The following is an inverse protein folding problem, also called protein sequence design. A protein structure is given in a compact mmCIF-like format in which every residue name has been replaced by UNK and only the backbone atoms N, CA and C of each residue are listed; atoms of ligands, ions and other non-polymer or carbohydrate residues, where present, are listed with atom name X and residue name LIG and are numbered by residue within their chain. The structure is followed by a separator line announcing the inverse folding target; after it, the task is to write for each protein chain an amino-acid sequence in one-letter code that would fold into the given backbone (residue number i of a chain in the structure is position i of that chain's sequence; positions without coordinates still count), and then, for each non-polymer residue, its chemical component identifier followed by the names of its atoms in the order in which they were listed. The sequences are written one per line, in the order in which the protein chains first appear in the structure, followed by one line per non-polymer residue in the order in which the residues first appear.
data_IF_692045986241
#
_entry.id   IF_692045986241
#
_cell.length_a   1.000
_cell.length_b   1.000
_cell.length_c   1.000
_cell.angle_alpha   90.00
_cell.angle_beta   90.00
_cell.angle_gamma   90.00
#
_symmetry.space_group_name_H-M   'P 1'
#
loop_
_entity.id
_entity.type
_entity.pdbx_description
1 polymer ?
#
# COMPACT_ATOMS: atom_id res chain seq x y z
N UNK A 1 -27.61 -29.66 -50.87
CA UNK A 1 -27.82 -30.04 -49.78
C UNK A 1 -27.75 -28.52 -49.14
N UNK A 2 -27.77 -27.55 -47.84
CA UNK A 2 -27.38 -26.22 -47.47
C UNK A 2 -26.81 -26.38 -46.71
N UNK A 3 -25.25 -25.99 -45.80
CA UNK A 3 -25.02 -26.14 -44.87
C UNK A 3 -25.43 -25.16 -43.42
N UNK A 4 -25.83 -25.51 -42.41
CA UNK A 4 -26.22 -24.56 -41.47
C UNK A 4 -25.05 -23.52 -40.62
N UNK A 5 -25.95 -22.33 -40.19
CA UNK A 5 -24.58 -21.17 -40.17
C UNK A 5 -24.45 -22.40 -38.51
N UNK A 6 -23.01 -22.04 -38.21
CA UNK A 6 -22.25 -22.12 -37.23
C UNK A 6 -22.50 -21.18 -36.12
N UNK A 7 -23.17 -20.90 -35.29
CA UNK A 7 -23.49 -20.17 -33.91
C UNK A 7 -21.83 -19.70 -33.38
N UNK A 8 -21.33 -18.39 -33.37
CA UNK A 8 -20.29 -18.45 -32.92
C UNK A 8 -20.47 -17.86 -31.89
N UNK A 9 -20.00 -18.19 -30.77
CA UNK A 9 -20.32 -18.22 -29.38
C UNK A 9 -19.06 -17.39 -28.83
N UNK A 10 -18.68 -16.01 -28.87
CA UNK A 10 -17.67 -15.15 -28.82
C UNK A 10 -17.87 -14.89 -27.19
N UNK A 11 -16.97 -15.42 -26.68
CA UNK A 11 -16.39 -15.25 -25.04
C UNK A 11 -16.48 -14.03 -25.20
N UNK A 12 -16.91 -13.33 -23.97
CA UNK A 12 -16.51 -11.79 -23.38
C UNK A 12 -15.71 -12.00 -22.52
N UNK A 13 -14.05 -11.76 -22.80
CA UNK A 13 -13.04 -12.13 -21.33
C UNK A 13 -13.19 -11.26 -20.99
N UNK A 14 -13.97 -11.02 -19.33
CA UNK A 14 -13.93 -10.20 -18.43
C UNK A 14 -12.43 -9.45 -18.12
N UNK A 15 -12.10 -8.29 -18.47
CA UNK A 15 -10.79 -8.21 -17.65
C UNK A 15 -10.88 -7.43 -16.29
N UNK A 16 -9.94 -8.75 -15.60
CA UNK A 16 -9.78 -8.55 -14.12
C UNK A 16 -8.65 -7.21 -13.78
N UNK A 17 -8.77 -6.13 -13.22
CA UNK A 17 -7.85 -5.44 -12.92
C UNK A 17 -7.75 -5.79 -11.80
N UNK A 18 -6.06 -5.92 -11.76
CA UNK A 18 -5.43 -6.44 -10.40
C UNK A 18 -3.93 -5.40 -10.22
N UNK A 19 -3.82 -4.99 -8.99
CA UNK A 19 -2.52 -4.93 -8.49
C UNK A 19 -1.53 -5.96 -7.19
N UNK A 20 -0.48 -5.85 -8.23
CA UNK A 20 0.35 -7.02 -6.98
C UNK A 20 1.42 -5.99 -6.34
N UNK A 21 1.54 -6.42 -5.08
CA UNK A 21 2.05 -5.97 -3.94
C UNK A 21 3.28 -7.08 -3.84
N UNK A 22 4.63 -7.06 -3.63
CA UNK A 22 5.87 -7.41 -3.78
C UNK A 22 6.48 -6.72 -2.31
N UNK A 23 6.62 -7.41 -1.44
CA UNK A 23 6.98 -7.08 -0.26
C UNK A 23 8.63 -7.86 0.04
N UNK A 24 9.98 -6.36 0.59
CA UNK A 24 11.02 -6.50 0.47
C UNK A 24 11.32 -6.40 2.30
N UNK A 25 12.28 -7.47 2.57
CA UNK A 25 12.67 -6.30 4.04
C UNK A 25 14.41 -6.45 3.82
N UNK A 26 14.43 -5.09 4.37
CA UNK A 26 16.30 -4.76 4.75
C UNK A 26 16.67 -4.33 6.26
N UNK A 27 15.70 -4.92 7.04
CA UNK A 27 15.85 -4.94 8.55
C UNK A 27 16.35 -6.52 9.36
N UNK A 28 16.90 -6.19 10.09
CA UNK A 28 18.12 -7.06 10.61
C UNK A 28 17.14 -8.32 11.22
N UNK A 29 15.79 -8.06 11.43
CA UNK A 29 15.01 -8.80 12.43
C UNK A 29 14.01 -9.09 11.49
N UNK A 30 13.57 -10.57 11.20
CA UNK A 30 12.23 -10.96 10.93
C UNK A 30 10.82 -9.76 10.70
N UNK A 31 10.26 -10.11 9.75
CA UNK A 31 8.78 -9.34 9.48
C UNK A 31 7.82 -9.80 9.71
N UNK A 32 6.82 -9.47 10.43
CA UNK A 32 5.43 -9.97 10.23
C UNK A 32 4.43 -8.99 9.45
N UNK A 33 4.32 -9.42 8.40
CA UNK A 33 3.44 -8.77 7.71
C UNK A 33 2.21 -9.00 7.73
N UNK A 34 1.37 -7.91 8.77
CA UNK A 34 -0.29 -7.98 9.13
C UNK A 34 -1.00 -7.48 8.22
N UNK A 35 -2.32 -7.87 7.28
CA UNK A 35 -3.45 -7.44 6.69
C UNK A 35 -4.55 -7.38 7.03
N UNK A 36 -4.74 -7.11 8.95
CA UNK A 36 -5.88 -7.43 10.00
C UNK A 36 -6.52 -8.64 9.46
N UNK A 37 -6.10 -10.02 8.99
CA UNK A 37 -6.28 -10.74 9.11
C UNK A 37 -5.53 -12.32 9.23
N UNK A 38 -4.44 -12.18 8.17
CA UNK A 38 -3.46 -13.23 8.05
C UNK A 38 -2.07 -12.11 8.49
N UNK A 39 -1.30 -13.32 8.55
CA UNK A 39 0.32 -12.91 9.30
C UNK A 39 1.31 -13.62 8.22
N UNK A 40 1.87 -12.95 7.37
CA UNK A 40 3.23 -13.27 6.65
C UNK A 40 4.86 -13.02 7.07
N UNK A 41 5.45 -14.04 7.70
CA UNK A 41 7.08 -13.83 8.55
C UNK A 41 7.59 -13.66 7.22
N UNK A 42 8.19 -12.44 6.78
CA UNK A 42 9.15 -12.17 5.61
C UNK A 42 10.58 -12.23 6.80
N UNK A 43 11.65 -13.20 6.50
CA UNK A 43 12.88 -13.32 7.13
C UNK A 43 13.72 -12.00 7.30
N UNK A 44 15.01 -12.20 7.56
CA UNK A 44 16.16 -10.70 7.60
C UNK A 44 16.76 -10.45 6.44
N UNK A 45 16.46 -9.60 5.22
CA UNK A 45 17.13 -9.50 4.20
C UNK A 45 16.27 -10.45 2.98
N UNK A 46 14.95 -10.87 3.31
CA UNK A 46 13.95 -11.61 1.99
C UNK A 46 13.36 -10.87 1.69
N UNK A 47 12.56 -11.63 0.23
CA UNK A 47 11.58 -10.82 -0.34
C UNK A 47 10.51 -12.14 -0.11
N UNK A 48 9.18 -11.63 0.02
CA UNK A 48 8.26 -13.03 -0.22
C UNK A 48 6.64 -11.96 -0.13
N UNK A 49 6.01 -13.23 0.02
CA UNK A 49 5.09 -12.59 1.41
C UNK A 49 4.01 -11.99 -0.01
N UNK A 50 4.06 -11.97 -1.23
CA UNK A 50 3.17 -11.14 -2.12
C UNK A 50 1.84 -11.07 -2.20
N UNK A 51 1.12 -10.06 -2.39
CA UNK A 51 -0.67 -10.10 -2.80
C UNK A 51 -0.83 -9.59 -4.04
N UNK A 52 -2.07 -10.04 -4.98
CA UNK A 52 -2.69 -9.68 -5.78
C UNK A 52 -3.81 -9.25 -5.21
N UNK A 53 -4.07 -8.15 -5.41
CA UNK A 53 -5.82 -7.54 -5.05
C UNK A 53 -6.35 -7.14 -6.43
N UNK A 54 -7.45 -7.87 -6.52
CA UNK A 54 -8.97 -7.71 -7.55
C UNK A 54 -9.53 -6.39 -6.97
N UNK A 55 -9.43 -5.69 -8.31
CA UNK A 55 -10.65 -4.40 -7.92
C UNK A 55 -12.49 -5.33 -7.70
N UNK A 56 -12.92 -4.62 -6.80
CA UNK A 56 -12.51 -3.59 -5.87
C UNK A 56 -12.20 -4.02 -4.40
N UNK A 57 -11.11 -3.60 -3.75
CA UNK A 57 -10.45 -3.76 -2.77
C UNK A 57 -9.44 -2.75 -2.30
N UNK A 58 -9.70 -3.33 -0.64
CA UNK A 58 -9.00 -1.75 0.19
C UNK A 58 -8.42 -3.01 1.36
N UNK A 59 -7.40 -2.36 2.03
CA UNK A 59 -6.81 -2.78 3.01
C UNK A 59 -5.25 -2.11 3.14
N UNK A 60 -4.59 -2.95 4.29
CA UNK A 60 -3.17 -2.20 4.75
C UNK A 60 -2.53 -3.37 5.07
N UNK A 61 -1.13 -3.08 4.84
CA UNK A 61 0.07 -3.64 5.33
C UNK A 61 0.76 -3.31 6.25
N UNK A 62 1.24 -4.13 7.76
CA UNK A 62 1.93 -3.57 8.44
C UNK A 62 2.55 -4.72 9.48
N UNK A 63 4.25 -4.28 9.82
CA UNK A 63 4.91 -4.97 11.14
C UNK A 63 4.13 -5.23 12.07
N UNK A 64 3.99 -6.61 12.52
CA UNK A 64 3.49 -6.96 13.48
C UNK A 64 1.47 -7.14 13.99
N UNK A 65 0.87 -7.04 14.98
CA UNK A 65 -0.57 -7.05 15.35
C UNK A 65 -0.81 -6.10 15.82
N UNK A 66 -0.01 -5.25 16.36
CA UNK A 66 -0.51 -4.14 17.47
C UNK A 66 -0.59 -3.09 16.10
N UNK A 67 -2.01 -2.07 16.45
CA UNK A 67 -2.22 -1.22 15.97
C UNK A 67 -1.49 0.15 16.21
N UNK A 68 -0.52 0.38 16.85
CA UNK A 68 0.63 1.48 16.98
C UNK A 68 1.70 0.97 16.09
N UNK A 69 1.55 1.22 14.79
CA UNK A 69 2.22 0.80 13.75
C UNK A 69 2.24 1.64 12.45
N UNK A 70 2.97 1.95 11.49
CA UNK A 70 3.29 2.41 10.30
C UNK A 70 2.68 1.50 9.42
N UNK A 71 1.82 2.07 8.66
CA UNK A 71 0.97 1.28 7.61
C UNK A 71 1.46 1.53 6.39
N UNK A 72 1.37 0.76 5.19
CA UNK A 72 1.11 0.94 3.77
C UNK A 72 -0.11 0.88 3.62
N UNK A 73 -1.17 1.45 3.10
CA UNK A 73 -2.34 2.13 3.24
C UNK A 73 -2.79 1.64 1.58
N UNK A 74 -3.69 1.03 0.62
CA UNK A 74 -3.66 0.19 -0.31
C UNK A 74 -5.58 0.68 -1.08
N UNK A 75 -6.21 1.02 -1.97
CA UNK A 75 -7.09 0.30 -2.74
C UNK A 75 -6.97 0.89 -3.74
N UNK A 76 -7.59 -0.50 -4.69
CA UNK A 76 -8.07 -0.20 -5.99
C UNK A 76 -9.57 0.02 -6.73
N UNK A 77 -9.52 0.75 -6.94
CA UNK A 77 -10.94 1.29 -7.23
C UNK A 77 -11.16 2.18 -8.06
N UNK A 78 -11.97 2.44 -9.32
CA UNK A 78 -12.06 3.31 -10.06
C UNK A 78 -10.94 3.50 -11.34
N UNK A 79 -10.38 2.94 -11.80
CA UNK A 79 -9.17 2.89 -12.84
C UNK A 79 -8.17 2.76 -11.96
N UNK A 80 -7.96 2.82 -10.96
CA UNK A 80 -6.88 3.08 -10.12
C UNK A 80 -6.57 2.41 -8.62
N UNK A 81 -4.99 2.29 -8.44
CA UNK A 81 -4.42 2.34 -6.89
C UNK A 81 -4.27 3.54 -6.69
N UNK A 82 -5.08 3.45 -5.08
CA UNK A 82 -4.89 4.87 -4.40
C UNK A 82 -3.89 4.15 -3.38
N UNK A 83 -2.82 4.80 -2.94
CA UNK A 83 -2.45 4.24 -1.75
C UNK A 83 -1.67 5.64 -0.94
N UNK A 84 -0.72 5.45 0.40
CA UNK A 84 -0.08 5.94 1.09
C UNK A 84 1.07 5.43 1.89
N UNK A 85 1.48 5.81 2.66
CA UNK A 85 2.43 5.33 4.10
C UNK A 85 1.31 6.61 5.09
N UNK A 86 1.12 5.35 6.20
CA UNK A 86 0.35 6.38 7.16
C UNK A 86 1.33 6.46 8.57
N UNK A 87 1.14 7.12 9.24
CA UNK A 87 1.71 7.65 10.60
C UNK A 87 0.98 8.03 11.94
N UNK A 88 -0.41 8.06 11.06
CA UNK A 88 -1.63 8.60 12.03
C UNK A 88 -2.08 7.34 13.31
N UNK A 89 -1.06 7.98 14.33
CA UNK A 89 -1.83 7.19 16.13
C UNK A 89 -3.17 6.96 15.59
N UNK A 90 -3.51 5.22 16.18
CA UNK A 90 -4.90 4.89 16.14
C UNK A 90 -5.75 5.64 17.19
N UNK A 91 -6.94 5.58 16.33
CA UNK A 91 -7.83 6.38 17.38
C UNK A 91 -8.21 7.73 17.24
N UNK A 92 -7.11 8.39 16.31
CA UNK A 92 -7.14 9.61 15.98
C UNK A 92 -7.98 10.81 15.73
N UNK A 93 -9.15 10.26 15.14
CA UNK A 93 -10.75 11.14 15.31
C UNK A 93 -10.53 11.99 14.43
N UNK A 94 -10.54 13.70 14.72
CA UNK A 94 -10.07 14.57 13.91
C UNK A 94 -9.32 15.49 14.06
N UNK A 95 -8.06 15.34 14.51
CA UNK A 95 -7.28 16.22 15.27
C UNK A 95 -6.45 16.39 13.79
N UNK A 96 -5.91 17.35 13.70
CA UNK A 96 -5.45 18.21 12.45
C UNK A 96 -3.77 18.15 12.13
N UNK A 97 -2.95 17.69 13.37
CA UNK A 97 -1.75 17.48 13.45
C UNK A 97 -1.05 16.42 14.22
N UNK A 98 -0.30 16.13 13.63
CA UNK A 98 0.72 14.86 14.86
C UNK A 98 0.64 14.73 15.88
N UNK A 99 1.43 15.89 16.61
CA UNK A 99 1.80 16.33 18.26
C UNK A 99 -0.07 16.22 18.28
N UNK A 100 -0.82 16.44 18.01
CA UNK A 100 -2.21 16.57 18.71
C UNK A 100 -2.92 15.37 18.71
N UNK A 101 -3.17 14.89 18.06
CA UNK A 101 -3.14 13.77 17.45
C UNK A 101 -2.38 12.69 18.63
N UNK A 102 -1.03 12.35 18.76
CA UNK A 102 -0.43 11.95 19.93
C UNK A 102 -1.11 11.59 21.56
N UNK A 103 -0.71 13.49 21.20
CA UNK A 103 -1.80 14.09 22.86
C UNK A 103 -2.67 13.68 23.32
N UNK A 104 -3.66 13.43 22.07
CA UNK A 104 -5.43 12.99 22.37
C UNK A 104 -5.55 11.02 22.45
N UNK A 105 -4.43 10.52 21.93
CA UNK A 105 -4.64 9.42 22.14
C UNK A 105 -3.84 8.52 23.29
N UNK A 106 -2.68 9.26 23.58
CA UNK A 106 -1.58 8.83 23.80
C UNK A 106 -0.87 7.30 23.61
N UNK A 107 -1.09 7.37 22.13
CA UNK A 107 -0.37 6.66 21.15
C UNK A 107 0.55 7.27 19.97
N UNK A 108 1.52 6.28 19.33
CA UNK A 108 1.99 6.47 18.29
C UNK A 108 1.76 5.65 17.00
N UNK A 109 1.82 5.71 15.67
CA UNK A 109 1.31 5.43 14.79
C UNK A 109 2.75 4.78 13.57
N UNK A 110 3.26 4.69 14.42
CA UNK A 110 4.88 4.27 14.22
C UNK A 110 5.83 3.35 14.74
N UNK A 111 6.42 2.14 14.18
CA UNK A 111 7.17 1.35 14.33
C UNK A 111 8.71 1.12 13.51
N UNK A 112 8.03 0.67 12.06
CA UNK A 112 9.27 -0.41 11.53
C UNK A 112 9.18 1.18 10.24
N UNK A 113 10.38 1.41 9.83
CA UNK A 113 10.52 2.61 8.47
C UNK A 113 10.42 1.55 7.46
N UNK A 114 9.51 2.47 6.13
CA UNK A 114 8.54 2.14 5.24
C UNK A 114 8.87 2.79 4.07
N UNK A 115 8.92 1.87 2.83
CA UNK A 115 8.48 2.77 1.14
C UNK A 115 7.62 1.88 0.49
N UNK A 116 7.12 2.74 0.11
CA UNK A 116 6.17 2.07 -1.22
C UNK A 116 7.12 2.65 -2.58
N UNK A 117 7.40 2.06 -3.89
CA UNK A 117 7.70 1.89 -4.96
C UNK A 117 6.56 1.36 -5.72
N UNK A 118 5.94 2.09 -6.78
CA UNK A 118 5.11 1.89 -7.67
C UNK A 118 6.03 1.74 -9.07
N UNK A 119 6.09 0.16 -9.58
CA UNK A 119 7.11 -0.78 -10.50
C UNK A 119 6.67 0.12 -12.26
N UNK A 120 7.21 0.28 -13.16
CA UNK A 120 7.11 0.42 -14.09
C UNK A 120 6.84 1.78 -14.84
N UNK A 121 6.48 1.67 -16.05
CA UNK A 121 6.44 2.72 -16.85
C UNK A 121 5.71 4.12 -16.16
N UNK A 122 4.11 3.38 -15.48
CA UNK A 122 3.04 3.86 -15.04
C UNK A 122 3.55 5.11 -14.13
N UNK A 123 4.42 5.12 -13.19
CA UNK A 123 4.89 6.23 -12.46
C UNK A 123 5.31 7.65 -13.20
N UNK A 124 5.08 7.56 -14.42
CA UNK A 124 5.87 8.68 -15.53
C UNK A 124 4.46 9.03 -16.11
N UNK A 125 3.02 8.52 -16.01
CA UNK A 125 1.91 8.88 -16.38
C UNK A 125 1.76 9.94 -15.92
N UNK A 126 1.83 11.43 -16.61
CA UNK A 126 0.68 12.30 -15.75
C UNK A 126 -0.32 12.55 -15.81
N UNK A 127 -1.30 11.80 -15.96
CA UNK A 127 -2.44 11.35 -15.60
C UNK A 127 -2.58 10.96 -13.88
N UNK A 128 -1.75 10.50 -13.22
CA UNK A 128 -1.92 10.17 -11.97
C UNK A 128 -0.47 10.73 -11.15
N UNK A 129 -0.81 10.75 -9.97
CA UNK A 129 0.10 11.15 -9.02
C UNK A 129 1.25 9.93 -8.73
N UNK A 130 2.01 9.50 -9.33
CA UNK A 130 2.16 7.46 -8.86
C UNK A 130 3.86 8.01 -8.71
N UNK A 131 3.80 8.24 -7.43
CA UNK A 131 5.23 8.67 -7.22
C UNK A 131 6.00 7.74 -5.57
N UNK A 132 7.09 7.64 -5.89
CA UNK A 132 8.19 6.39 -4.82
C UNK A 132 7.75 7.73 -3.45
N UNK A 133 7.21 6.49 -2.03
CA UNK A 133 6.73 7.12 -1.15
C UNK A 133 7.83 6.57 0.14
N UNK A 134 8.57 7.61 1.15
CA UNK A 134 8.60 6.91 2.15
C UNK A 134 9.08 7.28 3.09
N UNK A 135 9.13 6.66 4.64
CA UNK A 135 8.99 7.09 5.90
C UNK A 135 9.92 5.99 6.59
N UNK A 136 10.92 7.18 7.22
CA UNK A 136 12.44 6.72 7.99
C UNK A 136 12.02 6.83 9.54
N UNK A 137 10.91 7.52 10.43
CA UNK A 137 10.83 7.90 11.36
C UNK A 137 9.57 8.45 11.20
N UNK A 138 8.73 8.35 12.76
CA UNK A 138 7.12 9.32 13.42
C UNK A 138 7.39 10.90 12.27
N UNK A 139 6.15 11.42 12.28
CA UNK A 139 6.05 12.07 11.20
C UNK A 139 7.04 12.63 10.05
N UNK A 140 7.53 11.81 9.17
CA UNK A 140 7.55 11.76 7.96
C UNK A 140 7.40 12.60 6.88
N UNK A 141 8.01 13.24 6.10
CA UNK A 141 6.97 14.23 5.17
C UNK A 141 5.78 13.32 4.30
N UNK A 142 6.31 12.06 3.98
CA UNK A 142 5.44 11.48 3.00
C UNK A 142 4.74 10.40 3.12
N UNK A 143 4.24 10.57 4.65
CA UNK A 143 3.29 9.88 4.93
C UNK A 143 1.91 10.89 5.83
N UNK A 144 0.73 10.43 6.07
CA UNK A 144 -0.28 10.58 6.94
C UNK A 144 0.59 10.78 7.97
N UNK A 145 0.16 12.35 8.68
CA UNK A 145 0.24 12.70 10.34
C UNK A 145 -0.71 12.58 10.92
N UNK A 146 -1.97 13.02 10.44
CA UNK A 146 -3.39 12.96 10.90
C UNK A 146 -4.61 13.02 10.01
N UNK A 147 -5.49 12.31 10.06
CA UNK A 147 -6.49 11.98 9.54
C UNK A 147 -6.92 12.49 8.15
N UNK A 148 -7.18 13.89 7.81
CA UNK A 148 -7.48 14.44 6.97
C UNK A 148 -6.40 15.27 6.05
N UNK A 149 -4.95 14.73 6.38
CA UNK A 149 -3.52 14.59 5.84
C UNK A 149 -3.38 14.28 4.24
N UNK A 150 -4.65 14.78 3.49
CA UNK A 150 -4.85 13.99 1.73
C UNK A 150 -4.20 14.86 0.78
N UNK A 151 -3.24 15.48 1.29
CA UNK A 151 -2.22 15.94 0.22
C UNK A 151 -1.19 14.70 0.02
N UNK A 152 -1.22 13.58 0.86
CA UNK A 152 -0.14 12.42 0.95
C UNK A 152 -0.46 11.07 0.11
N UNK A 153 -2.05 11.12 -0.08
CA UNK A 153 -2.64 10.20 -1.10
C UNK A 153 -1.53 10.31 -2.69
N UNK A 154 -1.45 9.25 -3.03
CA UNK A 154 -1.18 8.94 -4.39
C UNK A 154 -1.90 8.33 -5.19
N UNK A 155 -1.75 8.18 -6.38
CA UNK A 155 -2.27 7.29 -6.95
C UNK A 155 -2.08 6.53 -8.13
N UNK A 156 -1.63 5.28 -8.90
CA UNK A 156 -1.46 4.71 -10.24
C UNK A 156 -2.68 4.28 -10.65
N UNK A 157 -2.64 3.68 -11.98
CA UNK A 157 -3.28 3.17 -12.88
C UNK A 157 -3.55 1.38 -11.74
N UNK A 158 -5.34 1.23 -12.20
CA UNK A 158 -5.31 -0.05 -11.41
C UNK A 158 -4.87 -1.42 -11.88
N UNK A 159 -3.51 -1.16 -12.80
CA UNK A 159 -2.53 -2.42 -13.40
C UNK A 159 -1.23 -2.14 -12.80
N UNK A 160 -1.18 -1.07 -11.93
CA UNK A 160 0.50 -1.43 -11.17
C UNK A 160 0.53 -2.19 -10.41
N UNK A 161 2.00 -2.73 -10.79
CA UNK A 161 2.34 -3.54 -9.08
C UNK A 161 3.67 -2.84 -8.53
N UNK A 162 3.74 -3.00 -7.19
CA UNK A 162 4.25 -2.11 -5.81
C UNK A 162 5.58 -3.33 -5.51
N UNK A 163 6.30 -2.25 -4.75
CA UNK A 163 7.45 -3.08 -3.86
C UNK A 163 7.26 -2.08 -2.69
N UNK A 164 6.91 -2.71 -1.39
CA UNK A 164 6.59 -2.17 -0.02
C UNK A 164 8.06 -2.89 0.59
N UNK A 165 8.85 -2.01 0.85
CA UNK A 165 10.42 -2.22 1.42
C UNK A 165 9.74 -1.70 3.13
N UNK A 166 9.92 -3.06 3.68
CA UNK A 166 10.60 -2.49 5.42
C UNK A 166 12.04 -2.13 5.90
N UNK A 167 12.29 -1.90 6.43
CA UNK A 167 13.47 -0.70 6.86
C UNK A 167 14.63 -0.35 5.68
N UNK A 168 13.87 0.41 4.23
CA UNK A 168 14.17 0.69 3.75
C UNK A 168 15.98 1.20 3.76
N UNK A 169 16.75 1.44 2.80
CA UNK A 169 17.83 2.20 3.40
C UNK A 169 17.89 3.87 3.38
N UNK A 170 18.33 4.34 4.03
CA UNK A 170 18.74 5.58 3.79
C UNK A 170 19.37 6.36 2.49
N UNK A 171 18.50 7.58 2.30
CA UNK A 171 18.73 7.86 1.21
C UNK A 171 20.09 8.78 1.09
N UNK A 172 21.17 8.33 -0.11
CA UNK A 172 22.25 8.78 -0.36
C UNK A 172 23.01 10.05 0.76
#
# INVERSE_FOLDING_TARGET
MRPWPALFVSSLAMSVYSANFEFHSRCMHPIDIYDNAVTCTLQPHATGCGVTALAPWSGMFRHGRAEQATLAEFSVAGGKVWYDISTVPPGSGTCTSLVECMRMTSKVGFNVPMSIFPKGPARNDPRYNCAYVVCYANGCRDAYQYPSDDTKTKSCPDTSDFVVTFCPDLPP
#
